data_IF_754470195629
#
_entry.id   IF_754470195629
#
_cell.length_a   1.000
_cell.length_b   1.000
_cell.length_c   1.000
_cell.angle_alpha   90.00
_cell.angle_beta   90.00
_cell.angle_gamma   90.00
#
_symmetry.space_group_name_H-M   'P 1'
#
loop_
_entity.id
_entity.type
_entity.pdbx_description
1 polymer ?
#
# COMPACT_ATOMS: atom_id res chain seq x y z
N UNK A 1 -2.23 -4.37 0.10
CA UNK A 1 -2.26 -3.23 1.22
C UNK A 1 -1.92 -3.53 2.76
N UNK A 2 -2.63 -5.04 3.46
CA UNK A 2 -2.46 -5.43 4.76
C UNK A 2 -0.69 -6.13 4.82
N UNK A 3 -0.79 -7.14 3.43
CA UNK A 3 0.57 -7.66 2.71
C UNK A 3 1.36 -6.39 2.44
N UNK A 4 0.70 -5.57 2.02
CA UNK A 4 2.04 -4.44 1.80
C UNK A 4 2.31 -3.98 3.22
N UNK A 5 1.90 -3.37 4.06
CA UNK A 5 2.36 -2.93 5.03
C UNK A 5 3.05 -4.50 6.02
N UNK A 6 2.73 -5.18 5.97
CA UNK A 6 3.50 -6.79 6.29
C UNK A 6 4.60 -6.85 5.60
N UNK A 7 4.88 -6.37 4.36
CA UNK A 7 5.60 -6.61 3.55
C UNK A 7 6.73 -5.38 3.74
N UNK A 8 5.55 -4.30 3.74
CA UNK A 8 7.02 -2.96 3.44
C UNK A 8 7.82 -3.51 5.06
N UNK A 9 7.53 -4.08 5.88
CA UNK A 9 8.19 -4.03 7.05
C UNK A 9 8.93 -5.00 6.68
N UNK A 10 8.94 -5.94 6.24
CA UNK A 10 9.64 -7.61 5.83
C UNK A 10 10.56 -6.53 4.51
N UNK A 11 10.57 -5.67 3.79
CA UNK A 11 11.26 -5.21 2.64
C UNK A 11 12.04 -3.83 2.93
N UNK A 12 11.33 -3.08 4.20
CA UNK A 12 12.45 -1.97 5.26
C UNK A 12 13.38 -2.93 5.96
N UNK A 13 12.58 -3.97 6.55
CA UNK A 13 13.95 -5.16 7.48
C UNK A 13 14.82 -5.81 6.26
N UNK A 14 14.37 -6.22 5.05
CA UNK A 14 15.74 -6.83 4.09
C UNK A 14 16.07 -5.21 3.68
N UNK A 15 15.42 -4.47 3.24
CA UNK A 15 16.69 -3.34 2.46
C UNK A 15 17.63 -2.27 3.77
N UNK A 16 17.51 -3.06 4.90
CA UNK A 16 18.83 -2.82 5.48
C UNK A 16 19.96 -3.46 5.18
N UNK A 17 19.98 -4.48 4.67
CA UNK A 17 21.45 -5.68 3.91
C UNK A 17 21.37 -4.54 2.55
N UNK A 18 20.47 -3.52 1.47
CA UNK A 18 20.56 -3.61 0.22
C UNK A 18 21.35 -2.11 -0.06
N UNK A 19 22.42 -2.39 0.58
CA UNK A 19 23.47 -1.72 -0.03
C UNK A 19 24.13 -1.66 -0.99
N UNK A 20 23.41 -2.22 -1.64
CA UNK A 20 24.04 -3.14 -3.45
C UNK A 20 22.61 -2.99 -4.32
N UNK A 21 22.36 -1.43 -4.23
CA UNK A 21 21.24 -1.29 -5.54
C UNK A 21 21.72 -1.81 -6.92
N UNK A 22 22.56 -2.58 -7.44
CA UNK A 22 22.94 -3.29 -8.49
C UNK A 22 21.99 -4.63 -8.72
N UNK A 23 21.13 -3.38 -9.84
CA UNK A 23 20.37 -4.64 -10.61
C UNK A 23 20.50 -6.24 -10.76
N UNK A 24 20.34 -6.70 -9.52
CA UNK A 24 20.14 -8.08 -9.11
C UNK A 24 18.82 -8.46 -9.30
N UNK A 25 18.27 -9.20 -10.62
CA UNK A 25 16.80 -9.07 -10.49
C UNK A 25 17.07 -10.70 -9.10
N UNK A 26 16.35 -10.78 -8.97
CA UNK A 26 16.28 -11.88 -7.92
C UNK A 26 15.09 -11.85 -6.64
N UNK A 27 16.11 -11.53 -5.04
CA UNK A 27 14.92 -11.85 -3.89
C UNK A 27 13.73 -10.56 -4.01
N UNK A 28 14.02 -9.06 -4.52
CA UNK A 28 12.98 -8.01 -4.67
C UNK A 28 12.10 -8.09 -5.38
N UNK A 29 12.52 -8.93 -6.59
CA UNK A 29 10.82 -8.81 -7.51
C UNK A 29 10.34 -9.92 -7.22
N UNK A 30 10.26 -11.13 -7.05
CA UNK A 30 10.30 -12.40 -6.27
C UNK A 30 8.75 -11.54 -5.44
N UNK A 31 9.64 -10.69 -4.53
CA UNK A 31 8.79 -10.80 -2.99
C UNK A 31 7.94 -9.81 -3.26
N UNK A 32 7.39 -8.93 -4.70
CA UNK A 32 7.37 -7.63 -4.88
C UNK A 32 5.66 -8.38 -6.08
N UNK A 33 6.19 -9.77 -6.54
CA UNK A 33 5.28 -10.75 -7.45
C UNK A 33 4.48 -10.97 -6.55
N UNK A 34 4.73 -11.76 -5.01
CA UNK A 34 4.52 -12.27 -4.08
C UNK A 34 3.61 -11.65 -3.34
N UNK A 35 3.35 -10.69 -3.13
CA UNK A 35 2.74 -9.37 -2.76
C UNK A 35 1.57 -9.00 -3.23
N UNK A 36 2.00 -8.95 -4.58
CA UNK A 36 1.00 -8.14 -5.71
C UNK A 36 -0.30 -9.65 -6.22
N UNK A 37 0.65 -10.67 -6.16
CA UNK A 37 -0.53 -11.47 -6.29
C UNK A 37 -1.34 -12.09 -5.29
N UNK A 38 -0.75 -11.97 -4.02
CA UNK A 38 -1.92 -12.06 -2.69
C UNK A 38 -2.53 -10.71 -2.64
N UNK A 39 -1.97 -9.39 -2.91
CA UNK A 39 -2.92 -8.67 -3.17
C UNK A 39 -4.48 -8.59 -3.84
N UNK A 40 -3.89 -9.12 -4.75
CA UNK A 40 -4.81 -10.00 -5.96
C UNK A 40 -6.60 -10.84 -5.50
N UNK A 41 -5.67 -12.03 -4.67
CA UNK A 41 -6.24 -12.75 -4.03
C UNK A 41 -7.18 -12.17 -3.05
N UNK A 42 -6.41 -11.16 -2.35
CA UNK A 42 -7.31 -10.39 -0.82
C UNK A 42 -8.47 -9.15 -1.30
N UNK A 43 -8.19 -9.01 -2.76
CA UNK A 43 -9.09 -8.25 -2.98
C UNK A 43 -10.42 -8.91 -3.60
N UNK A 44 -10.11 -10.26 -4.49
CA UNK A 44 -11.51 -11.35 -5.03
C UNK A 44 -12.25 -11.62 -3.50
N UNK A 45 -11.13 -12.28 -2.28
CA UNK A 45 -12.39 -12.52 -1.61
C UNK A 45 -12.64 -11.33 -0.57
N UNK A 46 -12.50 -9.99 -0.62
CA UNK A 46 -12.72 -8.83 -0.16
C UNK A 46 -14.27 -8.49 -0.74
N UNK A 47 -14.43 -9.25 -2.25
CA UNK A 47 -15.68 -8.50 -3.06
C UNK A 47 -16.62 -10.09 -3.11
N UNK A 48 -16.16 -11.44 -2.90
CA UNK A 48 -17.24 -12.19 -2.09
C UNK A 48 -17.66 -11.90 -1.02
N UNK A 49 -17.08 -10.96 -0.15
CA UNK A 49 -18.15 -10.78 0.87
C UNK A 49 -18.56 -9.87 1.43
N UNK A 50 -20.00 -9.65 0.20
CA UNK A 50 -20.46 -7.98 0.21
C UNK A 50 -21.34 -7.23 1.67
N UNK A 51 -21.78 -8.69 2.62
CA UNK A 51 -22.51 -7.93 3.59
C UNK A 51 -21.39 -7.39 4.60
N UNK A 52 -20.33 -7.55 4.80
CA UNK A 52 -19.22 -6.78 5.85
C UNK A 52 -19.34 -5.20 5.53
N UNK A 53 -19.75 -4.37 6.14
CA UNK A 53 -19.38 -2.75 6.54
C UNK A 53 -18.58 -2.45 5.86
N UNK A 54 -18.10 -1.72 5.16
CA UNK A 54 -16.67 -1.55 4.74
C UNK A 54 -15.86 -0.69 5.59
N UNK A 55 -16.62 -0.38 7.04
CA UNK A 55 -15.78 0.32 8.39
C UNK A 55 -15.26 -1.09 8.94
N UNK A 56 -16.15 -2.08 8.92
CA UNK A 56 -15.71 -3.35 9.63
C UNK A 56 -14.69 -4.26 8.72
N UNK A 57 -14.45 -4.04 7.76
CA UNK A 57 -13.50 -4.83 6.94
C UNK A 57 -12.20 -3.92 7.07
N UNK A 58 -12.66 -2.73 7.13
CA UNK A 58 -11.41 -1.46 7.61
C UNK A 58 -10.60 -1.98 9.15
N UNK A 59 -11.76 -2.28 10.09
CA UNK A 59 -11.46 -3.04 11.12
C UNK A 59 -10.65 -3.87 11.68
N UNK A 60 -11.23 -4.89 10.89
CA UNK A 60 -10.45 -6.28 10.82
C UNK A 60 -9.17 -6.02 10.34
N UNK A 61 -8.96 -5.69 9.25
CA UNK A 61 -8.03 -5.69 8.60
C UNK A 61 -6.77 -4.64 9.01
N UNK A 62 -7.17 -3.73 9.49
CA UNK A 62 -5.96 -3.02 10.52
C UNK A 62 -5.34 -3.92 11.73
N UNK A 63 -6.85 -4.78 12.64
CA UNK A 63 -6.30 -5.49 13.59
C UNK A 63 -5.49 -6.72 13.16
N UNK A 64 -5.68 -7.16 11.94
CA UNK A 64 -4.44 -7.93 11.62
C UNK A 64 -3.01 -7.97 11.07
N UNK A 65 -3.27 -6.60 10.08
CA UNK A 65 -2.27 -5.96 10.22
C UNK A 65 -1.12 -5.80 11.21
N UNK A 66 -2.04 -4.83 12.09
CA UNK A 66 -0.96 -4.48 14.06
C UNK A 66 -0.74 -5.79 14.54
N UNK A 67 -1.56 -6.74 14.37
CA UNK A 67 -0.80 -8.32 14.84
C UNK A 67 0.45 -8.88 14.19
N UNK A 68 0.37 -9.03 12.95
CA UNK A 68 1.04 -9.05 12.08
C UNK A 68 2.77 -8.37 12.00
N UNK A 69 2.50 -7.32 12.24
CA UNK A 69 4.05 -5.79 12.43
C UNK A 69 4.26 -6.30 13.60
N UNK A 70 3.42 -6.36 14.80
CA UNK A 70 4.13 -6.41 16.65
C UNK A 70 4.78 -7.68 16.60
N UNK A 71 4.21 -8.76 15.79
CA UNK A 71 4.92 -10.19 15.57
C UNK A 71 6.07 -10.21 15.17
N UNK A 72 5.98 -9.18 13.88
CA UNK A 72 7.31 -9.36 13.09
C UNK A 72 8.59 -8.62 13.95
N UNK A 73 8.26 -7.39 14.58
CA UNK A 73 8.36 -6.15 14.90
C UNK A 73 9.46 -6.61 16.36
N UNK A 74 8.67 -7.79 17.08
CA UNK A 74 9.11 -8.54 18.38
C UNK A 74 10.04 -9.30 18.23
N UNK A 75 9.54 -10.16 16.66
CA UNK A 75 10.39 -11.36 16.85
C UNK A 75 11.95 -10.57 16.09
N UNK A 76 11.82 -9.76 15.90
CA UNK A 76 13.05 -9.13 14.47
C UNK A 76 14.25 -8.64 15.93
N UNK A 77 13.67 -7.36 16.29
CA UNK A 77 14.45 -6.74 17.28
C UNK A 77 14.10 -6.84 18.92
N UNK A 78 12.79 -7.59 19.44
CA UNK A 78 13.09 -8.09 20.70
C UNK A 78 12.00 -6.63 21.25
N UNK A 79 12.05 -6.88 22.70
CA UNK A 79 11.03 -6.27 22.78
C UNK A 79 11.95 -4.76 23.66
N UNK A 80 12.85 -4.66 23.86
CA UNK A 80 14.09 -3.67 23.97
C UNK A 80 13.25 -2.04 22.82
N UNK A 81 13.87 -2.89 21.46
CA UNK A 81 13.72 -1.67 20.33
C UNK A 81 12.05 -1.58 20.42
N UNK A 82 11.32 -2.26 20.96
CA UNK A 82 9.65 -1.31 21.04
C UNK A 82 9.73 -0.11 21.74
N UNK A 83 10.37 -0.31 22.90
CA UNK A 83 10.44 1.20 23.58
C UNK A 83 10.87 2.31 23.32
N UNK A 84 11.56 2.24 22.54
CA UNK A 84 12.71 3.42 21.85
C UNK A 84 11.53 4.15 20.61
N UNK A 85 10.72 2.97 20.29
CA UNK A 85 9.62 3.98 19.32
C UNK A 85 8.33 4.46 20.40
N UNK A 86 8.41 4.02 21.28
CA UNK A 86 7.18 4.87 22.28
C UNK A 86 7.30 6.76 22.55
N UNK A 87 8.43 6.71 22.10
CA UNK A 87 8.45 8.88 22.16
C UNK A 87 6.93 9.64 21.56
N UNK A 88 6.78 10.37 21.80
CA UNK A 88 5.00 11.53 21.95
C UNK A 88 5.69 11.90 20.73
N UNK A 89 7.10 12.73 19.86
CA UNK A 89 7.55 12.84 18.76
C UNK A 89 7.31 12.07 17.52
N UNK A 90 7.40 10.61 18.20
CA UNK A 90 7.55 9.78 16.94
C UNK A 90 6.02 9.26 16.62
N UNK A 91 5.40 9.05 18.06
CA UNK A 91 4.30 8.17 18.08
C UNK A 91 3.05 9.30 16.95
N UNK A 92 2.89 10.56 17.47
CA UNK A 92 1.90 11.24 16.79
C UNK A 92 2.02 11.55 15.35
N UNK A 93 2.99 11.94 14.31
CA UNK A 93 3.09 11.88 13.25
C UNK A 93 2.49 10.78 12.64
N UNK A 94 2.92 9.22 13.35
CA UNK A 94 2.54 8.24 12.79
C UNK A 94 1.01 7.78 13.02
N UNK A 95 0.52 8.22 13.91
CA UNK A 95 -0.92 8.49 14.29
C UNK A 95 -1.68 9.18 13.63
N UNK A 96 -0.94 10.31 13.10
CA UNK A 96 -1.52 11.05 12.22
C UNK A 96 -1.55 10.63 10.72
N UNK A 97 -0.61 10.09 10.29
CA UNK A 97 -0.33 9.24 9.09
C UNK A 97 -1.56 7.94 8.82
N UNK A 98 -1.43 6.99 9.96
CA UNK A 98 -2.22 5.78 10.33
C UNK A 98 -3.82 6.33 10.15
N UNK A 99 -4.11 7.37 10.80
CA UNK A 99 -5.49 7.62 10.58
C UNK A 99 -5.97 7.76 9.22
N UNK A 100 -5.30 9.11 8.57
CA UNK A 100 -5.51 9.37 7.62
C UNK A 100 -5.10 8.93 6.23
N UNK A 101 -4.02 8.59 5.94
CA UNK A 101 -3.92 7.83 4.63
C UNK A 101 -4.21 6.43 5.08
N UNK A 102 -4.53 5.82 6.61
CA UNK A 102 -4.74 4.08 6.41
C UNK A 102 -5.99 4.71 6.49
N UNK A 103 -6.78 4.67 7.87
CA UNK A 103 -8.28 4.19 8.13
C UNK A 103 -8.75 5.46 6.47
N UNK A 104 -8.99 6.68 6.71
CA UNK A 104 -10.04 7.03 6.01
C UNK A 104 -9.46 6.97 4.28
N UNK A 105 -8.70 7.07 4.05
CA UNK A 105 -8.28 6.60 2.56
C UNK A 105 -8.80 4.79 2.56
N UNK A 106 -8.68 4.11 3.55
CA UNK A 106 -9.18 2.84 3.28
C UNK A 106 -10.52 2.88 3.20
N UNK A 107 -10.82 3.70 4.14
CA UNK A 107 -12.39 3.52 4.48
C UNK A 107 -13.37 4.40 2.58
N UNK A 108 -12.71 5.14 2.27
CA UNK A 108 -13.17 5.83 1.37
C UNK A 108 -13.20 4.54 -0.17
N UNK A 109 -11.52 4.25 -0.14
CA UNK A 109 -11.52 3.11 -0.89
C UNK A 109 -12.34 1.78 -0.89
N UNK A 110 -13.15 1.18 -0.04
CA UNK A 110 -13.98 0.08 0.97
C UNK A 110 -15.09 1.06 0.17
N UNK A 111 -15.41 1.79 0.31
CA UNK A 111 -16.83 2.92 0.27
C UNK A 111 -17.04 2.77 -1.68
N UNK A 112 -15.73 3.29 -2.00
CA UNK A 112 -15.91 2.73 -3.86
C UNK A 112 -16.05 1.84 -4.35
N UNK A 113 -15.32 0.55 -3.77
CA UNK A 113 -15.33 -0.75 -4.14
C UNK A 113 -16.71 -1.22 -4.14
N UNK A 114 -17.39 -0.76 -3.43
CA UNK A 114 -18.85 -1.88 -3.35
C UNK A 114 -19.51 -1.16 -4.43
N UNK A 115 -19.25 -0.50 -5.44
CA UNK A 115 -20.30 0.33 -6.13
C UNK A 115 -19.69 -0.08 -8.02
N UNK A 116 -18.13 -0.66 -7.94
CA UNK A 116 -17.54 -0.78 -9.13
C UNK A 116 -16.92 -2.38 -9.53
N UNK A 117 -16.52 -2.92 -10.73
CA UNK A 117 -16.30 -3.83 -10.44
C UNK A 117 -14.87 -4.06 -10.20
N UNK A 118 -14.68 -5.47 -9.85
CA UNK A 118 -13.02 -5.59 -9.34
C UNK A 118 -11.60 -5.09 -10.57
N UNK A 119 -12.68 -5.21 -12.25
CA UNK A 119 -11.32 -4.82 -13.01
C UNK A 119 -10.88 -2.92 -12.75
N UNK A 120 -12.32 -2.73 -12.46
CA UNK A 120 -12.43 -0.92 -12.61
C UNK A 120 -11.21 -0.63 -11.09
N UNK A 121 -11.65 -1.28 -9.75
CA UNK A 121 -10.59 -0.82 -8.76
C UNK A 121 -9.43 -1.13 -8.67
N UNK A 122 -8.61 -2.17 -9.63
CA UNK A 122 -7.58 -2.27 -9.78
C UNK A 122 -6.52 -1.47 -10.69
N UNK A 123 -7.53 -0.95 -11.72
CA UNK A 123 -6.99 0.17 -12.78
C UNK A 123 -6.95 1.56 -11.59
N UNK A 124 -7.87 1.77 -11.06
CA UNK A 124 -7.97 3.12 -10.18
C UNK A 124 -7.10 3.01 -9.25
N UNK A 125 -6.58 1.88 -8.30
CA UNK A 125 -4.93 1.59 -7.82
C UNK A 125 -3.76 2.14 -8.59
N UNK A 126 -3.62 1.92 -9.83
CA UNK A 126 -2.57 2.69 -10.51
C UNK A 126 -2.36 3.76 -11.16
N UNK A 127 -3.59 4.25 -9.98
CA UNK A 127 -3.59 6.09 -10.06
C UNK A 127 -2.62 6.54 -8.75
N UNK A 128 -2.27 5.31 -7.55
CA UNK A 128 -1.65 6.13 -6.08
C UNK A 128 -0.63 6.57 -6.75
N UNK A 129 0.80 5.68 -7.46
CA UNK A 129 1.39 5.87 -8.18
C UNK A 129 1.81 7.23 -8.89
N UNK A 130 0.98 7.49 -9.14
CA UNK A 130 1.09 8.59 -9.99
C UNK A 130 0.50 10.23 -9.29
N UNK A 131 -0.72 9.64 -7.77
CA UNK A 131 -0.27 11.00 -6.85
C UNK A 131 0.58 10.68 -6.22
N UNK A 132 0.60 9.85 -5.63
CA UNK A 132 2.42 10.03 -4.98
C UNK A 132 3.65 10.68 -5.81
N UNK A 133 3.90 10.77 -7.00
CA UNK A 133 4.77 11.13 -7.99
C UNK A 133 3.77 12.83 -7.87
N UNK A 134 3.00 12.90 -8.30
CA UNK A 134 2.16 14.73 -8.06
C UNK A 134 2.83 15.42 -6.49
N UNK A 135 2.36 14.62 -5.80
CA UNK A 135 2.47 14.88 -4.34
C UNK A 135 4.10 15.30 -3.95
N UNK A 136 5.43 14.21 -4.57
CA UNK A 136 6.47 14.59 -4.24
C UNK A 136 7.01 15.51 -5.01
N UNK A 137 6.69 15.71 -6.53
CA UNK A 137 7.07 16.96 -7.18
C UNK A 137 6.24 18.50 -6.41
N UNK A 138 5.11 18.30 -5.97
CA UNK A 138 4.45 19.30 -5.22
C UNK A 138 5.39 20.17 -3.94
N UNK A 139 5.22 19.25 -3.36
CA UNK A 139 5.64 19.05 -2.19
C UNK A 139 7.72 18.84 -0.83
N UNK A 140 8.12 17.58 -2.18
CA UNK A 140 9.61 17.78 -2.48
C UNK A 140 10.32 18.14 -3.26
N UNK A 141 9.72 18.95 -4.08
CA UNK A 141 10.50 19.78 -5.26
C UNK A 141 11.01 18.47 -6.14
N UNK A 142 10.60 17.21 -5.50
CA UNK A 142 11.35 16.33 -6.96
C UNK A 142 10.96 16.51 -9.12
N UNK A 143 12.10 16.29 -9.43
CA UNK A 143 11.85 16.62 -11.04
C UNK A 143 11.31 15.57 -11.34
N UNK A 144 10.30 15.38 -12.05
CA UNK A 144 9.41 14.40 -13.17
C UNK A 144 10.48 14.04 -14.31
N UNK A 145 10.99 12.67 -14.78
CA UNK A 145 11.42 12.23 -15.64
C UNK A 145 10.65 11.92 -16.72
N UNK A 146 11.23 12.28 -18.23
CA UNK A 146 10.26 12.18 -19.42
C UNK A 146 9.57 10.67 -19.23
N UNK A 147 10.26 9.41 -18.94
CA UNK A 147 9.54 8.35 -18.69
C UNK A 147 8.35 8.26 -17.33
N UNK A 148 8.80 9.03 -16.37
CA UNK A 148 7.26 9.69 -15.69
C UNK A 148 6.08 9.84 -16.25
N UNK A 149 6.03 10.59 -17.44
CA UNK A 149 4.97 11.61 -18.18
C UNK A 149 4.29 10.15 -19.10
N UNK A 150 5.53 9.29 -19.09
CA UNK A 150 4.75 8.07 -20.48
C UNK A 150 3.88 7.48 -19.69
N UNK A 151 4.13 6.91 -18.37
CA UNK A 151 3.61 6.23 -17.63
C UNK A 151 2.25 6.37 -16.89
N UNK A 152 2.54 7.85 -17.05
CA UNK A 152 1.25 8.63 -16.46
C UNK A 152 -0.01 8.56 -17.74
N UNK A 153 0.56 8.73 -18.89
CA UNK A 153 -0.13 8.95 -20.11
C UNK A 153 -0.80 7.41 -20.42
N UNK A 154 0.02 6.27 -20.02
CA UNK A 154 0.08 4.97 -20.31
C UNK A 154 -1.73 4.44 -19.44
N UNK A 155 -1.33 4.68 -17.78
CA UNK A 155 -2.19 4.02 -17.09
C UNK A 155 -3.92 5.06 -17.23
N UNK A 156 -3.43 6.48 -17.59
CA UNK A 156 -5.00 7.07 -18.35
C UNK A 156 -5.68 6.43 -19.34
N UNK A 157 -5.08 6.06 -20.29
CA UNK A 157 -5.37 5.71 -21.55
C UNK A 157 -5.76 4.63 -21.13
N UNK A 158 -5.14 3.23 -20.17
CA UNK A 158 -5.97 2.39 -19.89
C UNK A 158 -7.55 2.53 -19.39
N UNK A 159 -7.56 4.02 -17.87
CA UNK A 159 -8.88 3.78 -17.50
C UNK A 159 -9.28 4.44 -18.62
N UNK A 160 -9.32 5.43 -19.26
CA UNK A 160 -10.54 5.96 -19.77
C UNK A 160 -11.21 4.68 -21.36
N UNK A 161 -10.06 3.31 -21.32
CA UNK A 161 -10.80 2.73 -22.32
C UNK A 161 -11.58 1.45 -21.76
N UNK A 162 -11.02 0.95 -20.44
CA UNK A 162 -11.49 0.29 -19.80
C UNK A 162 -13.21 1.18 -18.97
N UNK A 163 -13.10 2.08 -19.04
CA UNK A 163 -14.79 3.16 -18.41
C UNK A 163 -15.49 3.27 -19.76
N UNK A 164 -15.27 3.12 -20.75
CA UNK A 164 -15.96 3.02 -22.14
C UNK A 164 -16.61 1.21 -22.50
N UNK A 165 -15.87 0.27 -21.66
CA UNK A 165 -16.74 -1.14 -21.77
C UNK A 165 -18.05 -1.38 -20.81
N UNK A 166 -18.36 -0.20 -20.00
CA UNK A 166 -19.92 -0.53 -19.68
C UNK A 166 -20.73 0.14 -20.92
#
# INVERSE_FOLDING_TARGET
MYIFFAFLGISLALMKDFHSLSFQFGKGEILALCISFVMGIAVMISKSLPHLNAFLRTFITFSFAGILVLSFLLFQNGIEYFYKFFTIDFLFPIFILALTAGVLGRGLKELGTNYVSASIVLVIMLLEPIMQMITAYIFANEKLLFFNLIGIFLVFSMAVLISRKK
#
